data_IF_240332878806
#
_entry.id   IF_240332878806
#
_cell.length_a   1.000
_cell.length_b   1.000
_cell.length_c   1.000
_cell.angle_alpha   90.00
_cell.angle_beta   90.00
_cell.angle_gamma   90.00
#
_symmetry.space_group_name_H-M   'P 1'
#
loop_
_entity.id
_entity.type
_entity.pdbx_description
1 polymer ?
#
# COMPACT_ATOMS: atom_id res chain seq x y z
N UNK A 1 6.37 -19.33 10.74
CA UNK A 1 5.69 -19.11 11.79
C UNK A 1 5.42 -17.84 12.94
N UNK A 2 4.92 -17.07 13.04
CA UNK A 2 4.38 -15.95 13.89
C UNK A 2 3.63 -16.44 15.07
N UNK A 3 4.47 -16.79 15.83
CA UNK A 3 3.77 -16.91 17.24
C UNK A 3 3.06 -15.80 18.07
N UNK A 4 2.42 -15.04 17.70
CA UNK A 4 1.68 -14.23 18.59
C UNK A 4 1.26 -14.51 20.26
N UNK A 5 1.93 -13.80 20.67
CA UNK A 5 1.92 -14.25 22.88
C UNK A 5 0.43 -14.01 23.08
N UNK A 6 0.10 -15.24 23.31
CA UNK A 6 -1.41 -15.71 23.61
C UNK A 6 -1.86 -14.67 25.13
N UNK A 7 -1.05 -14.07 25.61
CA UNK A 7 -1.04 -13.49 27.29
C UNK A 7 -1.88 -12.06 26.80
N UNK A 8 -1.31 -11.67 25.94
CA UNK A 8 -1.98 -9.80 26.01
C UNK A 8 -3.06 -9.89 25.01
N UNK A 9 -3.95 -11.10 24.74
CA UNK A 9 -5.05 -10.22 23.82
C UNK A 9 -6.36 -11.74 24.37
N UNK A 10 -6.91 -10.91 25.39
CA UNK A 10 -8.28 -11.21 25.72
C UNK A 10 -9.06 -10.01 25.01
N UNK A 11 -10.33 -10.56 24.16
CA UNK A 11 -11.16 -9.73 23.54
C UNK A 11 -10.63 -8.40 22.50
N UNK A 12 -9.94 -9.16 21.41
CA UNK A 12 -9.17 -7.62 20.63
C UNK A 12 -9.70 -8.12 18.98
N UNK A 13 -9.62 -6.88 18.30
CA UNK A 13 -10.26 -6.71 16.83
C UNK A 13 -8.95 -6.49 16.20
N UNK A 14 -8.78 -7.17 15.35
CA UNK A 14 -7.72 -7.26 14.52
C UNK A 14 -8.24 -6.49 12.37
N UNK A 15 -8.08 -4.85 12.74
CA UNK A 15 -8.00 -4.70 11.50
C UNK A 15 -7.14 -4.88 10.54
N UNK A 16 -7.72 -5.75 9.58
CA UNK A 16 -7.00 -5.75 7.70
C UNK A 16 -8.37 -4.50 7.02
N UNK A 17 -7.15 -3.74 6.63
CA UNK A 17 -7.46 -3.06 5.37
C UNK A 17 -7.37 -3.85 4.25
N UNK A 18 -8.55 -4.67 3.80
CA UNK A 18 -9.05 -4.68 2.56
C UNK A 18 -8.80 -3.51 1.08
N UNK A 19 -7.63 -3.38 0.68
CA UNK A 19 -7.83 -2.79 -1.00
C UNK A 19 -8.62 -4.11 -1.56
N UNK A 20 -9.48 -3.50 -1.96
CA UNK A 20 -10.75 -4.12 -2.74
C UNK A 20 -9.90 -5.84 -3.25
N UNK A 21 -10.57 -6.68 -3.16
CA UNK A 21 -10.19 -8.10 -3.27
C UNK A 21 -9.49 -8.87 -3.95
N UNK A 22 -9.42 -7.95 -5.63
CA UNK A 22 -8.26 -8.09 -6.27
C UNK A 22 -6.82 -7.28 -6.15
N UNK A 23 -6.79 -6.97 -4.85
CA UNK A 23 -5.22 -6.09 -4.37
C UNK A 23 -4.57 -7.22 -3.58
N UNK A 24 -5.55 -7.74 -2.66
CA UNK A 24 -5.32 -8.67 -1.80
C UNK A 24 -4.27 -9.91 -2.63
N UNK A 25 -5.16 -10.03 -3.29
CA UNK A 25 -5.14 -11.21 -4.42
C UNK A 25 -3.78 -10.77 -4.79
N UNK A 26 -2.83 -10.06 -5.27
CA UNK A 26 -1.63 -9.93 -5.66
C UNK A 26 -0.67 -9.37 -4.66
N UNK A 27 -0.86 -9.23 -3.30
CA UNK A 27 0.02 -8.96 -2.76
C UNK A 27 0.64 -10.57 -2.32
N UNK A 28 -0.23 -11.44 -2.40
CA UNK A 28 -0.30 -12.67 -1.80
C UNK A 28 -0.10 -14.22 -2.97
N UNK A 29 -0.40 -13.60 -4.04
CA UNK A 29 -0.30 -14.43 -5.09
C UNK A 29 1.65 -14.86 -5.71
N UNK A 30 2.49 -13.86 -5.14
CA UNK A 30 3.78 -14.13 -5.32
C UNK A 30 4.48 -15.18 -4.32
N UNK A 31 3.14 -15.49 -3.66
CA UNK A 31 4.21 -16.21 -2.05
C UNK A 31 3.36 -17.70 -1.72
N UNK A 32 2.84 -18.32 -3.19
CA UNK A 32 1.84 -19.53 -3.29
C UNK A 32 2.57 -20.12 -4.57
N UNK A 33 3.71 -20.75 -4.39
CA UNK A 33 4.04 -21.47 -5.16
C UNK A 33 3.78 -22.94 -4.90
N UNK A 34 2.42 -23.61 -4.52
CA UNK A 34 2.06 -24.89 -4.48
C UNK A 34 0.65 -25.75 -4.90
N UNK A 35 0.49 -26.28 -5.70
CA UNK A 35 -0.44 -26.52 -6.01
C UNK A 35 -1.19 -27.50 -5.39
N UNK A 36 -1.87 -26.75 -4.15
CA UNK A 36 -3.22 -27.68 -3.37
C UNK A 36 -4.03 -27.09 -3.29
N UNK A 37 -5.54 -27.15 -3.87
CA UNK A 37 -6.56 -26.64 -4.15
C UNK A 37 -7.89 -26.35 -2.62
N UNK A 38 -6.90 -26.30 -1.47
CA UNK A 38 -7.17 -25.72 -0.35
C UNK A 38 -7.17 -24.03 -0.14
N UNK A 39 -8.28 -23.70 -0.77
CA UNK A 39 -8.28 -22.16 -0.68
C UNK A 39 -8.01 -21.50 1.02
N UNK A 40 -7.48 -22.09 1.84
CA UNK A 40 -7.68 -21.19 3.03
C UNK A 40 -6.89 -20.03 3.47
N UNK A 41 -7.60 -18.53 3.37
CA UNK A 41 -6.99 -17.44 3.31
C UNK A 41 -6.32 -17.51 4.79
N UNK A 42 -4.83 -17.24 4.75
CA UNK A 42 -3.74 -16.92 5.94
C UNK A 42 -4.27 -16.07 6.87
N UNK A 43 -5.00 -15.00 6.28
CA UNK A 43 -5.92 -14.23 7.44
C UNK A 43 -6.69 -15.25 8.26
N UNK A 44 -7.50 -15.56 7.35
CA UNK A 44 -8.04 -16.32 8.43
C UNK A 44 -8.35 -17.63 9.21
N UNK A 45 -6.43 -18.27 8.73
CA UNK A 45 -5.61 -18.98 9.32
C UNK A 45 -5.35 -18.20 11.41
N UNK A 46 -5.12 -17.46 10.75
CA UNK A 46 -4.47 -16.65 11.75
C UNK A 46 -5.59 -16.02 12.60
N UNK A 47 -7.29 -15.65 12.37
CA UNK A 47 -8.06 -15.85 12.91
C UNK A 47 -8.83 -16.61 13.16
N UNK A 48 -8.90 -18.12 13.17
CA UNK A 48 -9.54 -18.96 13.49
C UNK A 48 -9.44 -19.09 15.14
N UNK A 49 -8.29 -18.95 15.43
CA UNK A 49 -8.45 -18.69 17.06
C UNK A 49 -8.39 -17.56 17.77
N UNK A 50 -9.05 -16.86 17.35
CA UNK A 50 -9.31 -15.39 18.04
C UNK A 50 -10.67 -14.65 17.43
N UNK A 51 -11.10 -14.42 18.60
CA UNK A 51 -12.83 -13.21 18.41
C UNK A 51 -11.75 -12.52 17.44
N UNK A 52 -12.25 -12.24 16.07
CA UNK A 52 -11.31 -11.29 15.36
C UNK A 52 -12.62 -10.66 14.27
N UNK A 53 -12.69 -9.58 14.19
CA UNK A 53 -13.81 -8.96 13.09
C UNK A 53 -12.55 -7.94 12.47
N UNK A 54 -12.45 -8.02 11.16
CA UNK A 54 -12.05 -7.45 10.01
C UNK A 54 -12.96 -6.10 9.47
N UNK A 55 -12.24 -4.63 10.15
CA UNK A 55 -12.65 -3.67 9.78
C UNK A 55 -12.41 -2.82 8.24
N UNK A 56 -13.13 -2.33 7.78
CA UNK A 56 -12.17 -1.36 6.55
C UNK A 56 -12.08 -0.22 6.84
N UNK A 57 -11.16 0.57 7.08
CA UNK A 57 -11.16 1.95 6.87
C UNK A 57 -10.10 2.85 6.16
N UNK A 58 -10.50 4.00 6.10
CA UNK A 58 -9.43 4.84 5.29
C UNK A 58 -8.02 4.79 5.75
N UNK A 59 -7.26 5.03 4.65
CA UNK A 59 -6.00 5.56 4.95
C UNK A 59 -5.49 6.40 5.63
N UNK A 60 -5.94 7.61 5.60
CA UNK A 60 -6.18 8.85 6.51
C UNK A 60 -6.09 8.03 8.14
N UNK A 61 -6.89 7.20 8.29
CA UNK A 61 -7.37 7.00 9.85
C UNK A 61 -6.74 5.85 9.90
N UNK A 62 -6.61 4.98 9.42
CA UNK A 62 -5.65 3.99 9.54
C UNK A 62 -4.43 3.74 11.07
N UNK A 63 -3.46 4.75 10.61
CA UNK A 63 -2.50 4.77 11.75
C UNK A 63 -2.61 5.57 12.80
N UNK A 64 -3.91 6.36 12.93
CA UNK A 64 -4.19 7.01 13.73
C UNK A 64 -5.33 6.20 15.30
N UNK A 65 -5.40 5.21 14.39
CA UNK A 65 -6.75 3.99 14.92
C UNK A 65 -5.97 3.29 15.76
N UNK A 66 -4.28 2.82 15.63
CA UNK A 66 -4.24 2.33 16.66
C UNK A 66 -2.84 3.20 17.54
N UNK A 67 -2.76 4.22 16.88
CA UNK A 67 -1.99 5.14 17.41
C UNK A 67 -2.53 5.61 18.97
N UNK A 68 -4.00 5.57 18.50
CA UNK A 68 -4.50 6.60 19.68
C UNK A 68 -4.58 5.85 21.17
N UNK A 69 -4.38 4.16 21.39
CA UNK A 69 -4.17 3.36 21.87
C UNK A 69 -5.88 3.09 22.45
N UNK A 70 -6.79 3.45 21.47
CA UNK A 70 -8.05 3.02 22.06
C UNK A 70 -8.37 1.47 21.52
N UNK A 71 -8.25 0.48 22.34
CA UNK A 71 -8.66 -0.40 22.16
C UNK A 71 -10.01 -1.25 21.54
N UNK A 72 -10.50 -0.70 21.78
CA UNK A 72 -12.06 -0.51 21.07
C UNK A 72 -12.20 -0.42 19.56
N UNK A 73 -11.13 -0.32 18.95
CA UNK A 73 -11.08 0.45 17.37
C UNK A 73 -10.14 -0.35 16.33
N UNK A 74 -8.89 -0.41 17.15
CA UNK A 74 -7.91 -1.72 16.00
C UNK A 74 -6.82 -2.23 17.42
N UNK A 75 -6.68 -3.53 17.08
CA UNK A 75 -5.32 -3.88 17.61
C UNK A 75 -4.43 -4.22 16.68
N UNK A 76 -4.09 -4.40 15.49
CA UNK A 76 -3.48 -4.71 14.73
C UNK A 76 -3.71 -4.13 13.04
N UNK A 77 -2.71 -3.90 12.11
CA UNK A 77 -3.36 -3.33 11.02
C UNK A 77 -2.27 -4.13 9.77
N UNK A 78 -3.22 -4.88 9.19
CA UNK A 78 -2.49 -5.04 8.18
C UNK A 78 -2.40 -5.29 6.36
N UNK A 79 -1.98 -4.18 6.14
CA UNK A 79 -2.50 -3.07 5.00
C UNK A 79 -1.45 -2.98 4.12
N UNK A 80 -0.53 -3.44 3.74
CA UNK A 80 0.67 -3.16 2.93
C UNK A 80 1.75 -1.46 3.87
N UNK A 81 1.72 -1.31 5.44
CA UNK A 81 2.04 -0.33 5.98
C UNK A 81 3.29 -0.13 5.69
N UNK A 82 4.06 0.80 5.75
CA UNK A 82 5.42 0.60 5.32
C UNK A 82 5.69 0.76 7.16
N UNK A 83 7.23 0.22 6.97
CA UNK A 83 7.57 0.38 8.53
C UNK A 83 8.77 1.85 8.00
N UNK A 84 8.46 2.64 8.60
CA UNK A 84 9.84 3.86 8.93
C UNK A 84 9.46 4.36 9.71
N UNK A 85 10.58 5.08 10.15
CA UNK A 85 11.25 5.55 11.49
C UNK A 85 10.64 6.62 12.32
N UNK A 86 9.50 7.09 11.47
CA UNK A 86 8.54 8.18 11.78
C UNK A 86 7.49 7.20 12.40
N UNK A 87 6.68 6.27 11.76
CA UNK A 87 5.53 5.23 12.16
C UNK A 87 6.13 4.60 13.15
N UNK A 88 7.18 3.66 13.47
CA UNK A 88 7.33 3.20 14.60
C UNK A 88 8.16 4.12 15.96
N UNK A 89 8.49 5.34 15.38
CA UNK A 89 8.02 6.40 16.88
C UNK A 89 6.75 6.33 17.44
N UNK A 90 5.90 5.98 17.05
CA UNK A 90 4.43 6.19 17.15
C UNK A 90 3.28 4.90 17.61
N UNK A 91 3.91 4.02 16.61
CA UNK A 91 3.03 2.47 16.34
C UNK A 91 4.27 1.73 16.24
N UNK A 92 4.42 0.69 17.58
CA UNK A 92 5.05 -0.66 17.42
C UNK A 92 4.64 -1.60 15.85
N UNK A 93 5.52 -1.97 15.37
CA UNK A 93 5.91 -3.03 14.34
C UNK A 93 6.23 -4.06 14.62
N UNK A 94 5.67 -5.67 13.65
CA UNK A 94 6.56 -6.71 13.33
C UNK A 94 7.97 -6.78 12.78
N UNK A 95 8.28 -7.97 12.90
CA UNK A 95 9.31 -8.11 11.20
C UNK A 95 8.40 -7.82 10.37
N UNK A 96 9.18 -7.18 9.01
CA UNK A 96 8.24 -7.69 7.84
C UNK A 96 8.10 -8.45 7.25
N UNK A 97 6.75 -8.65 6.93
CA UNK A 97 5.84 -9.77 6.64
C UNK A 97 6.71 -9.77 4.53
N UNK A 98 7.27 -8.56 4.15
CA UNK A 98 7.00 -8.27 2.65
C UNK A 98 8.02 -7.04 2.37
N UNK A 99 8.78 -7.42 1.70
CA UNK A 99 9.71 -6.66 0.61
C UNK A 99 8.92 -6.05 -0.28
N UNK A 100 9.01 -4.94 -0.66
CA UNK A 100 9.05 -4.11 -1.86
C UNK A 100 9.71 -2.91 -2.34
N UNK A 101 8.86 -2.56 -3.34
CA UNK A 101 9.53 -0.82 -3.54
C UNK A 101 8.42 -0.05 -4.10
N UNK A 102 8.86 1.23 -3.93
CA UNK A 102 8.02 2.03 -4.77
C UNK A 102 8.02 2.23 -6.33
N UNK A 103 7.19 2.18 -7.24
CA UNK A 103 7.15 2.33 -8.08
C UNK A 103 6.31 3.23 -9.04
N UNK A 104 6.68 3.46 -10.59
CA UNK A 104 5.53 4.44 -11.50
C UNK A 104 5.33 3.88 -12.40
N UNK A 105 3.73 4.02 -12.76
CA UNK A 105 3.17 4.23 -14.14
C UNK A 105 3.11 5.38 -14.89
N UNK A 106 2.69 5.77 -15.50
CA UNK A 106 1.95 6.22 -16.87
C UNK A 106 0.68 6.21 -17.09
N UNK A 107 0.03 7.33 -17.23
CA UNK A 107 -1.64 7.40 -18.46
C UNK A 107 -1.15 7.30 -19.86
N UNK A 108 -1.85 7.41 -20.94
CA UNK A 108 -1.73 7.27 -21.99
C UNK A 108 -1.35 8.27 -22.51
N UNK A 109 0.10 7.88 -23.34
CA UNK A 109 0.96 8.96 -24.52
C UNK A 109 1.75 9.61 -23.72
N UNK A 110 2.02 9.06 -21.99
CA UNK A 110 3.08 9.78 -21.73
C UNK A 110 4.64 9.37 -21.95
N UNK A 111 5.59 9.58 -21.59
CA UNK A 111 6.94 9.55 -21.69
C UNK A 111 7.31 8.49 -21.11
N UNK A 112 8.14 7.34 -21.47
CA UNK A 112 8.56 6.00 -20.50
C UNK A 112 10.02 7.11 -20.18
N UNK A 113 9.66 6.69 -18.53
CA UNK A 113 10.98 7.16 -17.88
C UNK A 113 12.08 5.74 -17.51
N UNK A 114 13.04 6.07 -17.20
CA UNK A 114 14.22 5.05 -16.59
C UNK A 114 14.35 5.42 -15.51
N UNK A 115 14.54 6.38 -15.54
CA UNK A 115 14.77 6.93 -13.78
C UNK A 115 14.07 8.12 -13.21
N UNK A 116 13.04 7.63 -11.80
CA UNK A 116 12.42 8.38 -10.95
C UNK A 116 12.71 10.44 -10.83
N UNK A 117 13.61 10.74 -10.92
CA UNK A 117 14.27 11.46 -10.83
C UNK A 117 13.89 12.20 -12.77
N UNK A 118 13.52 11.65 -13.49
CA UNK A 118 13.06 12.64 -14.36
C UNK A 118 11.70 12.67 -14.15
N UNK A 119 11.15 12.49 -13.39
CA UNK A 119 9.49 13.16 -13.10
C UNK A 119 9.93 14.85 -12.32
N UNK A 120 11.36 15.19 -12.10
CA UNK A 120 11.70 16.75 -11.00
C UNK A 120 11.57 17.20 -12.03
N UNK A 121 10.14 17.68 -12.84
CA UNK A 121 10.25 19.10 -13.80
C UNK A 121 8.64 19.52 -13.96
N UNK A 122 8.81 20.54 -14.23
CA UNK A 122 7.27 21.98 -13.83
C UNK A 122 6.48 21.39 -14.75
N UNK A 123 6.52 20.53 -16.16
CA UNK A 123 5.85 20.25 -16.78
C UNK A 123 5.24 19.07 -16.07
N UNK A 124 5.91 18.47 -15.35
CA UNK A 124 5.13 16.87 -14.93
C UNK A 124 4.13 17.10 -13.45
N UNK A 125 3.09 16.22 -13.97
CA UNK A 125 2.17 16.29 -12.70
C UNK A 125 1.91 14.96 -12.40
N UNK A 126 2.36 14.50 -11.32
CA UNK A 126 2.62 13.43 -10.49
C UNK A 126 1.25 13.34 -9.97
N UNK A 127 0.46 12.21 -9.34
CA UNK A 127 -0.58 11.67 -8.77
C UNK A 127 -0.14 10.74 -8.03
N UNK A 128 -0.75 11.03 -6.26
CA UNK A 128 -0.15 9.51 -5.16
C UNK A 128 -1.69 9.79 -4.13
N UNK A 129 -1.39 8.90 -3.42
CA UNK A 129 -2.56 8.72 -2.47
C UNK A 129 -1.97 9.62 -1.40
N UNK A 130 -2.74 10.52 -0.93
CA UNK A 130 -1.97 11.22 0.20
C UNK A 130 -1.38 10.50 1.84
N UNK A 131 -0.66 10.71 2.35
CA UNK A 131 -0.21 10.21 3.56
C UNK A 131 0.93 9.00 3.43
N UNK A 132 0.99 8.39 2.03
CA UNK A 132 1.77 7.73 1.53
C UNK A 132 3.18 7.54 1.82
N UNK A 133 4.09 7.15 1.69
CA UNK A 133 5.26 6.86 1.39
C UNK A 133 5.94 7.85 0.48
N UNK A 134 5.02 7.68 -1.45
CA UNK A 134 4.85 7.96 -2.33
C UNK A 134 4.69 9.22 -2.26
N UNK A 135 3.59 9.85 -1.36
CA UNK A 135 3.46 11.51 -1.34
C UNK A 135 4.67 11.94 -0.90
N UNK A 136 5.34 11.77 0.29
CA UNK A 136 6.01 12.26 1.10
C UNK A 136 7.58 12.14 -0.09
N UNK A 137 7.58 11.02 -0.37
CA UNK A 137 8.73 10.61 -1.55
C UNK A 137 9.07 12.13 -2.49
N UNK A 138 7.62 12.40 -2.95
CA UNK A 138 7.00 13.58 -4.12
C UNK A 138 7.35 14.74 -4.14
N UNK A 139 6.96 15.22 -2.36
CA UNK A 139 7.00 16.44 -2.13
C UNK A 139 8.57 16.97 -1.71
N UNK A 140 9.22 15.78 -1.11
CA UNK A 140 11.08 15.75 -0.67
C UNK A 140 11.79 15.85 -2.03
N UNK A 141 11.73 15.01 -2.75
CA UNK A 141 12.83 14.36 -3.97
C UNK A 141 12.25 15.20 -5.33
N UNK A 142 11.30 15.44 -5.49
CA UNK A 142 10.58 15.88 -6.81
C UNK A 142 10.16 17.14 -6.79
N UNK A 143 10.83 18.19 -6.39
CA UNK A 143 9.81 19.75 -6.19
C UNK A 143 9.69 20.58 -7.12
N UNK A 144 9.71 20.24 -8.06
CA UNK A 144 9.71 20.84 -9.36
C UNK A 144 8.35 20.21 -9.90
N UNK A 145 8.33 19.04 -9.59
CA UNK A 145 7.01 18.50 -10.24
C UNK A 145 5.76 19.25 -9.41
N UNK A 146 4.33 18.92 -10.27
CA UNK A 146 2.70 19.25 -9.56
C UNK A 146 2.57 17.95 -8.90
N UNK A 147 2.49 17.70 -7.65
CA UNK A 147 2.00 17.03 -6.95
C UNK A 147 0.22 17.00 -6.47
N UNK A 148 -0.32 15.66 -6.99
CA UNK A 148 -1.68 16.06 -6.52
C UNK A 148 -2.06 14.14 -5.77
N UNK A 149 -2.46 15.16 -4.47
CA UNK A 149 -2.38 13.74 -3.70
C UNK A 149 -4.17 13.82 -3.06
N UNK A 150 -4.49 12.62 -3.42
CA UNK A 150 -5.64 12.22 -3.48
C UNK A 150 -5.87 11.05 -2.21
N UNK A 151 -7.21 10.77 -2.06
CA UNK A 151 -7.46 10.44 -0.88
C UNK A 151 -7.68 8.71 -0.67
N UNK A 152 -7.58 7.75 -1.93
CA UNK A 152 -7.44 6.63 -2.12
C UNK A 152 -6.77 5.84 -3.63
N UNK A 153 -6.55 5.11 -3.86
CA UNK A 153 -6.20 4.58 -4.94
C UNK A 153 -7.18 4.27 -6.38
N UNK A 154 -8.19 3.96 -5.88
CA UNK A 154 -9.49 4.36 -6.46
C UNK A 154 -9.30 6.12 -7.24
N UNK A 155 -9.77 6.60 -6.32
CA UNK A 155 -9.26 8.21 -7.11
C UNK A 155 -8.15 8.33 -7.97
N UNK A 156 -6.77 7.70 -7.46
CA UNK A 156 -5.50 8.05 -7.66
C UNK A 156 -5.83 7.62 -9.50
N UNK A 157 -6.37 6.36 -9.48
CA UNK A 157 -6.35 5.32 -11.04
C UNK A 157 -7.24 6.05 -11.72
N UNK A 158 -8.22 6.90 -10.70
CA UNK A 158 -9.68 7.24 -11.82
C UNK A 158 -9.22 8.48 -12.48
N UNK A 159 -8.01 9.70 -11.89
CA UNK A 159 -7.59 10.92 -11.89
C UNK A 159 -6.54 10.49 -13.11
N UNK A 160 -5.48 9.45 -13.08
CA UNK A 160 -4.60 9.09 -14.35
C UNK A 160 -5.57 8.65 -15.48
N UNK A 161 -6.72 7.92 -15.65
CA UNK A 161 -7.60 7.43 -16.61
C UNK A 161 -7.79 8.76 -17.28
N UNK A 162 -8.57 9.71 -16.48
CA UNK A 162 -9.12 10.64 -16.78
C UNK A 162 -8.09 11.56 -17.46
N UNK A 163 -6.77 12.07 -17.64
CA UNK A 163 -5.93 12.70 -17.84
C UNK A 163 -4.93 13.66 -17.06
N UNK A 164 -5.84 13.63 -15.65
CA UNK A 164 -5.77 14.73 -14.78
C UNK A 164 -4.42 14.85 -14.03
N UNK A 165 -3.87 13.83 -14.40
CA UNK A 165 -2.04 13.52 -14.51
C UNK A 165 -1.23 12.79 -15.51
N UNK A 166 0.16 12.99 -15.06
CA UNK A 166 0.89 12.30 -16.19
C UNK A 166 1.55 10.72 -15.57
N UNK A 167 1.66 10.81 -14.29
CA UNK A 167 2.08 9.61 -13.64
C UNK A 167 1.59 9.57 -12.16
N UNK A 168 1.89 8.08 -12.02
CA UNK A 168 1.43 7.70 -10.44
C UNK A 168 2.66 6.86 -9.92
N UNK A 169 2.73 7.60 -8.59
CA UNK A 169 3.70 6.89 -7.84
C UNK A 169 2.61 6.16 -6.41
N UNK A 170 3.46 5.37 -5.89
CA UNK A 170 2.74 4.30 -5.53
C UNK A 170 3.63 2.53 -5.37
N UNK A 171 2.97 1.77 -4.52
CA UNK A 171 3.54 0.44 -4.59
C UNK A 171 3.56 -0.13 -5.77
N UNK A 172 4.42 -0.50 -5.90
CA UNK A 172 5.13 -1.19 -7.17
C UNK A 172 4.21 -2.41 -7.64
N UNK A 173 3.95 -3.51 -6.72
CA UNK A 173 3.22 -4.46 -7.10
C UNK A 173 1.62 -3.95 -7.07
N UNK A 174 1.03 -2.97 -6.46
CA UNK A 174 -0.05 -2.15 -6.52
C UNK A 174 -0.44 -2.00 -7.99
N UNK A 175 0.45 -1.12 -8.19
CA UNK A 175 0.61 -0.23 -9.65
C UNK A 175 0.73 -1.36 -11.21
N UNK A 176 1.34 -2.41 -10.38
CA UNK A 176 1.60 -3.66 -11.54
C UNK A 176 0.57 -4.32 -12.03
N UNK A 177 0.01 -4.43 -10.62
CA UNK A 177 -1.32 -5.40 -10.66
C UNK A 177 -1.99 -4.69 -12.03
N UNK A 178 -2.33 -3.23 -11.53
CA UNK A 178 -3.54 -2.07 -12.00
C UNK A 178 -3.39 -1.77 -14.10
N UNK A 179 -1.77 -1.55 -13.57
CA UNK A 179 -1.71 -1.70 -15.37
C UNK A 179 -1.53 -2.89 -15.93
N UNK A 180 -1.52 -4.03 -15.19
CA UNK A 180 -1.71 -5.06 -16.18
C UNK A 180 -3.13 -5.05 -16.47
N UNK A 181 -4.17 -4.70 -15.93
CA UNK A 181 -5.73 -4.75 -16.28
C UNK A 181 -6.22 -3.67 -16.77
N UNK A 182 -5.32 -2.46 -16.95
CA UNK A 182 -6.18 -1.38 -17.48
C UNK A 182 -5.08 -1.07 -19.00
N UNK A 183 -5.40 -1.39 -19.77
CA UNK A 183 -4.94 -1.16 -20.84
C UNK A 183 -4.23 0.84 -21.53
N UNK A 184 -5.09 1.51 -20.91
CA UNK A 184 -4.82 3.20 -20.84
C UNK A 184 -3.79 3.27 -19.74
N UNK A 185 -3.06 2.74 -19.55
CA UNK A 185 -1.80 2.82 -18.32
C UNK A 185 -0.81 2.37 -19.16
N UNK A 186 0.19 2.31 -18.85
CA UNK A 186 2.09 1.81 -18.76
C UNK A 186 2.30 0.83 -18.14
N UNK A 187 2.96 -0.03 -18.47
CA UNK A 187 3.41 -1.03 -17.56
C UNK A 187 4.41 -0.28 -16.83
N UNK A 188 4.73 -0.60 -15.42
CA UNK A 188 5.67 -0.44 -14.29
C UNK A 188 6.61 -0.02 -15.18
N UNK A 189 7.49 1.17 -14.80
CA UNK A 189 8.06 2.35 -16.03
C UNK A 189 9.56 1.65 -15.16
N UNK A 190 9.38 1.96 -13.54
CA UNK A 190 10.84 1.71 -12.44
C UNK A 190 10.50 1.83 -11.33
N UNK A 191 11.11 0.78 -10.96
CA UNK A 191 11.25 1.16 -9.05
C UNK A 191 12.08 1.77 -8.83
N UNK A 192 11.77 2.43 -7.46
CA UNK A 192 12.81 2.92 -5.96
C UNK A 192 12.70 2.62 -4.85
N UNK A 193 13.43 3.40 -3.94
CA UNK A 193 12.78 3.34 -2.67
C UNK A 193 12.65 1.91 -2.19
N UNK A 194 13.51 1.29 -1.42
CA UNK A 194 12.91 -0.52 -1.20
C UNK A 194 12.47 -0.48 0.32
N UNK A 195 11.45 -0.78 0.37
CA UNK A 195 10.48 -0.74 1.45
C UNK A 195 9.97 -1.96 1.92
N UNK A 196 9.50 -2.12 3.66
CA UNK A 196 9.66 -3.02 3.77
C UNK A 196 7.84 -3.27 4.37
N UNK A 197 7.00 -3.97 4.74
CA UNK A 197 6.04 -4.03 5.44
C UNK A 197 6.06 -4.97 6.42
N UNK A 198 5.17 -4.05 7.56
CA UNK A 198 5.22 -4.54 8.79
C UNK A 198 3.33 -4.84 9.19
N UNK A 199 3.29 -5.24 10.51
CA UNK A 199 1.74 -5.57 11.21
C UNK A 199 2.04 -4.67 12.40
#
# INVERSE_FOLDING_TARGET
>A
YFKINKNVMNNKKIIAMMMTTSMLAAAFAGCLGGDDDDGEDWALTVASDVDSAIVSTSWDAILGSIASNSLDTCDAIISSVTITEERDATIDFTTAYYTSAQGVIGGEGVATITDVSELNNADTTIIVQGGTTSDLFAASDLPLATVSALEDFDSVFTALENGDGHYVLGDAPVLGLRASQTAAFSPLMVTFSPENFGI
#
